data_IF_785808216854
#
_entry.id   IF_785808216854
#
_cell.length_a   1.000
_cell.length_b   1.000
_cell.length_c   1.000
_cell.angle_alpha   90.00
_cell.angle_beta   90.00
_cell.angle_gamma   90.00
#
_symmetry.space_group_name_H-M   'P 1'
#
loop_
_entity.id
_entity.type
_entity.pdbx_description
1 polymer ?
#
# COMPACT_ATOMS: atom_id res chain seq x y z
N UNK A 1 100.20 3.12 -23.28
CA UNK A 1 98.42 3.45 -22.64
C UNK A 1 97.46 2.47 -23.55
N UNK A 2 96.92 2.03 -22.51
CA UNK A 2 96.14 0.99 -23.26
C UNK A 2 94.35 1.66 -23.93
N UNK A 3 94.55 1.62 -24.79
CA UNK A 3 93.03 1.99 -25.23
C UNK A 3 91.85 1.04 -24.86
N UNK A 4 91.21 1.91 -24.15
CA UNK A 4 89.93 1.63 -23.86
C UNK A 4 88.38 1.49 -24.66
N UNK A 5 87.90 0.57 -25.00
CA UNK A 5 86.87 -0.09 -26.05
C UNK A 5 85.18 0.04 -25.22
N UNK A 6 84.59 0.92 -25.42
CA UNK A 6 83.13 0.46 -24.55
C UNK A 6 82.67 0.19 -25.62
N UNK A 7 81.77 -0.83 -25.16
CA UNK A 7 80.63 -1.31 -26.06
C UNK A 7 79.22 -1.47 -25.49
N UNK A 8 78.50 -0.85 -26.17
CA UNK A 8 77.44 -0.99 -25.66
C UNK A 8 76.38 -2.10 -25.52
N UNK A 9 75.81 -2.52 -24.57
CA UNK A 9 75.21 -3.94 -24.29
C UNK A 9 73.94 -3.66 -25.08
N UNK A 10 74.02 -4.04 -26.41
CA UNK A 10 72.43 -4.66 -26.97
C UNK A 10 72.58 -6.31 -27.09
N UNK A 11 71.73 -6.06 -26.20
CA UNK A 11 71.19 -7.88 -26.24
C UNK A 11 70.30 -8.48 -27.22
N UNK A 12 71.47 -9.25 -28.42
CA UNK A 12 70.32 -10.03 -29.24
C UNK A 12 70.21 -11.66 -28.86
N UNK A 13 69.19 -12.06 -28.46
CA UNK A 13 68.75 -13.19 -28.27
C UNK A 13 68.90 -13.88 -26.48
N UNK A 14 67.90 -13.25 -25.60
CA UNK A 14 67.57 -13.84 -24.71
C UNK A 14 66.28 -13.03 -24.26
N UNK A 15 65.01 -14.00 -24.53
CA UNK A 15 63.89 -13.38 -23.99
C UNK A 15 63.79 -13.23 -22.66
N UNK A 16 63.32 -12.22 -21.77
CA UNK A 16 63.24 -12.16 -20.64
C UNK A 16 64.65 -11.69 -19.66
N UNK A 17 64.92 -10.09 -20.32
CA UNK A 17 65.94 -9.20 -19.39
C UNK A 17 65.18 -7.87 -19.69
N UNK A 18 64.47 -7.38 -18.60
CA UNK A 18 64.52 -5.90 -18.41
C UNK A 18 65.94 -5.44 -18.61
N UNK A 19 66.08 -4.68 -19.98
CA UNK A 19 67.10 -3.55 -20.19
C UNK A 19 67.94 -3.02 -19.18
N UNK A 20 69.08 -3.66 -19.00
CA UNK A 20 70.26 -3.51 -17.79
C UNK A 20 70.94 -2.12 -18.92
N UNK A 21 70.52 -0.90 -18.62
CA UNK A 21 70.92 0.01 -18.86
C UNK A 21 72.55 0.49 -18.10
N UNK A 22 73.78 0.03 -18.86
CA UNK A 22 74.86 0.14 -18.34
C UNK A 22 75.84 -0.39 -19.20
N UNK A 23 76.75 0.64 -19.46
CA UNK A 23 78.15 0.34 -20.54
C UNK A 23 78.94 -0.22 -19.23
N UNK A 24 79.82 -1.34 -19.61
CA UNK A 24 80.86 -1.76 -18.90
C UNK A 24 82.01 -1.40 -19.78
N UNK A 25 82.90 -0.87 -19.01
CA UNK A 25 84.13 -0.92 -19.74
C UNK A 25 85.11 -2.32 -19.77
N UNK A 26 85.09 -2.70 -20.91
CA UNK A 26 86.19 -4.37 -21.53
C UNK A 26 87.58 -3.79 -21.87
N UNK A 27 88.42 -4.62 -21.69
CA UNK A 27 90.10 -4.35 -22.39
C UNK A 27 90.07 -4.74 -24.05
N UNK A 28 90.55 -4.09 -24.97
CA UNK A 28 90.20 -4.56 -26.24
C UNK A 28 91.03 -5.79 -26.39
N UNK A 29 89.73 -6.78 -26.89
CA UNK A 29 89.77 -7.93 -27.25
C UNK A 29 89.40 -9.16 -26.27
N UNK A 30 88.72 -8.75 -25.16
CA UNK A 30 88.05 -9.47 -23.98
C UNK A 30 86.82 -9.05 -24.99
N UNK A 31 85.92 -10.26 -24.50
CA UNK A 31 84.53 -10.36 -24.57
C UNK A 31 84.09 -10.42 -22.89
N UNK A 32 82.58 -9.66 -22.27
CA UNK A 32 82.25 -10.35 -21.58
C UNK A 32 81.52 -11.71 -21.24
N UNK A 33 81.45 -11.93 -19.96
CA UNK A 33 81.15 -13.47 -19.81
C UNK A 33 80.38 -13.03 -18.04
N UNK A 34 79.29 -13.79 -17.73
CA UNK A 34 79.00 -13.67 -16.51
C UNK A 34 78.97 -15.44 -16.20
N UNK A 35 79.68 -15.52 -15.40
CA UNK A 35 79.72 -16.78 -14.38
C UNK A 35 78.71 -17.29 -13.69
N UNK A 36 78.08 -18.70 -13.82
CA UNK A 36 77.01 -18.90 -12.70
C UNK A 36 77.57 -18.61 -11.19
N UNK A 37 78.45 -18.29 -10.87
CA UNK A 37 78.60 -17.60 -9.28
C UNK A 37 78.28 -16.06 -9.12
N UNK A 38 77.91 -15.65 -10.66
CA UNK A 38 76.86 -14.11 -10.49
C UNK A 38 78.41 -13.00 -11.09
N UNK A 39 79.16 -13.37 -11.27
CA UNK A 39 80.62 -12.58 -11.46
C UNK A 39 80.94 -11.98 -12.66
N UNK A 40 80.61 -10.83 -13.03
CA UNK A 40 81.05 -10.41 -14.79
C UNK A 40 82.84 -11.14 -14.32
N UNK A 41 83.29 -11.40 -15.39
CA UNK A 41 84.09 -12.30 -16.84
C UNK A 41 84.34 -11.30 -17.40
N UNK A 42 86.08 -11.04 -17.54
CA UNK A 42 86.75 -10.45 -19.12
C UNK A 42 87.29 -11.84 -19.63
N UNK A 43 86.75 -12.30 -20.91
CA UNK A 43 86.97 -13.48 -21.16
C UNK A 43 88.09 -13.00 -22.39
N UNK A 44 89.43 -13.70 -22.71
CA UNK A 44 90.28 -14.03 -23.80
C UNK A 44 90.36 -14.86 -24.67
N UNK A 45 89.52 -14.21 -26.39
CA UNK A 45 89.83 -15.17 -26.88
C UNK A 45 90.95 -16.04 -27.73
N UNK A 46 92.11 -15.33 -27.33
CA UNK A 46 93.17 -15.43 -27.88
C UNK A 46 94.37 -16.84 -27.20
N UNK A 47 93.55 -16.75 -25.82
CA UNK A 47 94.54 -17.82 -24.22
C UNK A 47 92.97 -18.57 -24.30
N UNK A 48 91.86 -18.52 -24.21
CA UNK A 48 90.80 -18.77 -23.85
C UNK A 48 90.85 -18.99 -21.81
N UNK A 49 91.32 -17.34 -21.74
CA UNK A 49 91.14 -17.64 -19.98
C UNK A 49 90.13 -16.44 -19.82
N UNK A 50 89.60 -16.85 -18.74
CA UNK A 50 88.52 -15.68 -17.68
C UNK A 50 89.21 -15.28 -16.71
N UNK A 51 89.25 -13.57 -16.96
CA UNK A 51 89.32 -12.71 -15.43
C UNK A 51 88.28 -12.59 -14.86
N UNK A 52 88.25 -13.11 -13.41
CA UNK A 52 87.16 -12.65 -12.89
C UNK A 52 87.51 -10.95 -12.21
N UNK A 53 86.24 -9.86 -12.68
CA UNK A 53 86.96 -8.53 -12.22
C UNK A 53 86.43 -7.94 -11.28
N UNK A 54 85.72 -9.08 -10.40
CA UNK A 54 85.39 -8.62 -8.60
C UNK A 54 83.92 -7.71 -8.99
N UNK A 55 83.24 -7.36 -10.29
CA UNK A 55 82.47 -7.19 -10.28
C UNK A 55 80.94 -8.40 -9.67
N UNK A 56 79.97 -7.71 -8.64
CA UNK A 56 78.60 -8.46 -8.59
C UNK A 56 77.81 -8.64 -9.87
N UNK A 57 77.18 -9.26 -10.88
CA UNK A 57 76.09 -8.82 -11.52
C UNK A 57 74.54 -9.09 -10.50
N UNK A 58 74.08 -7.88 -10.55
CA UNK A 58 73.08 -7.87 -9.58
C UNK A 58 72.90 -7.54 -8.12
N UNK A 59 73.44 -6.62 -7.66
CA UNK A 59 73.84 -5.99 -6.27
C UNK A 59 72.10 -5.55 -5.88
N UNK A 60 71.55 -5.67 -6.53
CA UNK A 60 70.09 -5.28 -5.93
C UNK A 60 68.69 -6.61 -6.13
N UNK A 61 69.01 -8.10 -6.13
CA UNK A 61 68.45 -9.02 -6.34
C UNK A 61 68.50 -9.13 -5.04
N UNK A 62 67.80 -10.07 -4.42
CA UNK A 62 67.41 -10.68 -3.02
C UNK A 62 68.26 -12.27 -3.78
N UNK A 63 69.28 -12.06 -2.84
CA UNK A 63 69.97 -13.51 -3.01
C UNK A 63 69.60 -14.68 -2.01
N UNK A 64 68.69 -15.64 -2.95
CA UNK A 64 68.32 -16.60 -2.14
C UNK A 64 69.19 -17.45 -1.17
N UNK A 65 70.35 -17.47 -1.71
CA UNK A 65 71.36 -17.89 -0.54
C UNK A 65 71.46 -16.82 1.17
N UNK A 66 71.28 -15.84 0.81
CA UNK A 66 70.80 -15.09 1.92
C UNK A 66 69.57 -15.40 2.79
N UNK A 67 68.60 -15.67 2.41
CA UNK A 67 67.28 -15.22 2.56
C UNK A 67 66.72 -16.86 2.75
N UNK A 68 66.94 -17.88 1.65
CA UNK A 68 66.49 -19.47 1.80
C UNK A 68 68.06 -20.43 1.23
N UNK A 69 69.33 -19.71 2.53
CA UNK A 69 70.40 -21.10 2.52
C UNK A 69 70.15 -22.46 2.29
N UNK A 70 68.66 -22.54 2.61
CA UNK A 70 68.32 -24.79 2.91
C UNK A 70 67.80 -24.83 1.21
N UNK A 71 67.06 -23.87 0.58
CA UNK A 71 66.57 -23.65 -0.88
C UNK A 71 65.32 -24.47 -0.83
N UNK A 72 64.55 -23.84 0.55
CA UNK A 72 63.11 -25.05 0.52
C UNK A 72 62.36 -24.02 0.37
N UNK A 73 62.19 -22.60 -0.13
CA UNK A 73 61.50 -21.29 -1.10
C UNK A 73 61.10 -20.47 0.09
N UNK A 74 61.33 -20.80 1.91
CA UNK A 74 60.84 -19.80 2.83
C UNK A 74 62.15 -19.00 2.84
N UNK A 75 61.73 -18.18 4.17
CA UNK A 75 62.29 -16.84 4.10
C UNK A 75 63.11 -17.28 5.64
N UNK A 76 64.13 -18.05 5.33
CA UNK A 76 64.96 -18.11 7.01
C UNK A 76 65.22 -16.97 7.88
N UNK A 77 65.37 -15.51 7.46
CA UNK A 77 66.12 -14.72 7.89
C UNK A 77 64.65 -13.47 8.31
N UNK A 78 64.30 -13.93 9.14
CA UNK A 78 62.80 -13.63 10.02
C UNK A 78 62.98 -12.28 10.19
N UNK A 79 63.97 -11.84 10.28
CA UNK A 79 64.04 -10.43 10.30
C UNK A 79 63.82 -8.91 9.07
N UNK A 80 63.70 -9.73 7.86
CA UNK A 80 63.36 -9.20 7.20
C UNK A 80 61.44 -9.19 6.40
N UNK A 81 60.83 -9.90 7.31
CA UNK A 81 60.06 -10.60 6.90
C UNK A 81 58.79 -9.38 7.78
N UNK A 82 58.10 -8.39 7.14
CA UNK A 82 57.17 -7.74 7.62
C UNK A 82 55.82 -8.88 7.70
N UNK A 83 55.40 -8.99 9.49
CA UNK A 83 54.25 -9.49 9.72
C UNK A 83 54.71 -10.99 9.24
N UNK A 84 55.11 -11.88 9.29
CA UNK A 84 55.13 -13.30 9.39
C UNK A 84 54.72 -13.53 10.67
N UNK A 85 55.03 -13.54 11.52
CA UNK A 85 54.70 -13.25 12.68
C UNK A 85 53.58 -12.91 13.91
N UNK A 86 53.14 -11.87 13.10
CA UNK A 86 52.03 -11.08 14.03
C UNK A 86 51.01 -10.50 13.06
N UNK A 87 49.78 -11.06 14.25
CA UNK A 87 48.35 -10.75 13.67
C UNK A 87 47.94 -8.99 14.04
N UNK A 88 47.99 -8.65 13.07
CA UNK A 88 47.65 -6.81 13.65
C UNK A 88 48.76 -6.48 15.44
N UNK A 89 49.70 -6.70 15.20
CA UNK A 89 50.62 -6.26 16.10
C UNK A 89 50.72 -6.99 17.44
N UNK A 90 50.42 -8.08 17.47
CA UNK A 90 50.54 -9.07 18.34
C UNK A 90 51.19 -10.35 18.34
N UNK A 91 52.04 -10.92 18.87
CA UNK A 91 52.46 -12.25 18.60
C UNK A 91 51.32 -13.72 18.59
N UNK A 92 51.33 -14.53 17.73
CA UNK A 92 50.48 -15.82 18.05
C UNK A 92 50.33 -16.70 19.16
N UNK A 93 51.46 -16.32 20.11
CA UNK A 93 51.53 -16.45 21.61
C UNK A 93 50.98 -16.11 22.63
N UNK A 94 50.63 -14.81 22.48
CA UNK A 94 50.29 -13.52 23.48
C UNK A 94 48.66 -12.84 23.18
N UNK A 95 47.95 -13.50 21.87
CA UNK A 95 46.75 -13.08 21.72
C UNK A 95 46.02 -14.50 21.26
N UNK A 96 46.62 -15.09 20.97
CA UNK A 96 46.17 -16.97 20.50
C UNK A 96 46.84 -17.70 21.44
N UNK A 97 46.39 -18.15 22.23
CA UNK A 97 46.83 -19.66 22.93
C UNK A 97 47.20 -20.63 22.41
N UNK A 98 48.98 -21.15 22.34
CA UNK A 98 49.18 -22.49 21.49
C UNK A 98 48.20 -23.61 21.81
N UNK A 99 47.61 -23.94 21.05
CA UNK A 99 46.18 -24.76 20.42
C UNK A 99 44.93 -24.02 20.47
N UNK A 100 45.12 -22.82 20.49
CA UNK A 100 43.55 -22.04 19.94
C UNK A 100 42.80 -22.70 19.47
N UNK A 101 41.91 -23.25 19.58
CA UNK A 101 40.55 -23.99 18.57
C UNK A 101 39.74 -23.02 18.33
N UNK A 102 39.47 -22.26 16.87
CA UNK A 102 38.55 -21.62 16.10
C UNK A 102 37.54 -22.60 15.61
N UNK A 103 36.32 -22.69 16.89
CA UNK A 103 35.13 -23.29 16.10
C UNK A 103 34.21 -21.77 16.30
N UNK A 104 33.65 -22.38 14.86
CA UNK A 104 32.50 -22.00 14.44
C UNK A 104 30.95 -21.86 15.23
N UNK A 105 30.74 -21.32 16.17
CA UNK A 105 29.00 -22.03 16.50
C UNK A 105 28.23 -21.91 15.53
N UNK A 106 27.95 -23.10 15.31
CA UNK A 106 26.83 -23.68 14.94
C UNK A 106 25.01 -23.42 15.31
N UNK A 107 24.17 -22.57 15.36
CA UNK A 107 22.80 -22.31 15.87
C UNK A 107 21.78 -23.36 15.48
N UNK A 108 21.19 -23.76 15.82
CA UNK A 108 19.93 -24.94 15.77
C UNK A 108 18.85 -23.92 15.01
N UNK A 109 17.98 -24.22 14.54
CA UNK A 109 16.44 -23.45 13.94
C UNK A 109 15.97 -23.51 15.83
N UNK A 110 14.98 -22.71 16.02
CA UNK A 110 14.44 -22.60 17.06
C UNK A 110 13.18 -23.28 16.77
N UNK A 111 12.38 -23.80 18.29
CA UNK A 111 11.51 -24.79 18.14
C UNK A 111 10.80 -24.22 19.66
N UNK A 112 9.49 -25.15 19.63
CA UNK A 112 8.00 -24.08 20.37
C UNK A 112 9.15 -24.84 21.83
N UNK A 113 10.12 -26.04 22.06
CA UNK A 113 10.45 -26.69 23.18
C UNK A 113 12.05 -25.80 23.56
N UNK A 114 12.74 -26.15 22.29
CA UNK A 114 14.07 -25.57 22.24
C UNK A 114 14.57 -23.94 21.76
N UNK A 115 14.97 -23.02 22.59
CA UNK A 115 15.59 -22.15 22.38
C UNK A 115 16.79 -22.24 20.91
N UNK A 116 16.57 -21.55 20.05
CA UNK A 116 17.62 -21.25 18.89
C UNK A 116 18.11 -19.82 18.92
N UNK A 117 17.93 -19.25 17.96
CA UNK A 117 18.49 -17.72 17.78
C UNK A 117 17.06 -16.57 18.69
N UNK A 118 16.49 -17.50 18.97
CA UNK A 118 15.13 -16.42 19.40
C UNK A 118 15.01 -17.71 20.76
N UNK A 119 13.79 -17.00 21.89
CA UNK A 119 13.57 -17.84 22.86
C UNK A 119 12.12 -19.04 22.52
N UNK A 120 12.42 -20.03 23.00
CA UNK A 120 11.08 -20.77 22.37
C UNK A 120 9.57 -20.42 22.90
N UNK A 121 9.72 -19.17 23.78
CA UNK A 121 8.60 -18.68 24.24
C UNK A 121 8.15 -17.50 23.10
N UNK A 122 9.10 -16.42 22.58
CA UNK A 122 8.72 -16.25 21.33
C UNK A 122 8.60 -16.65 20.32
N UNK A 123 8.74 -18.27 19.95
CA UNK A 123 8.43 -18.61 18.96
C UNK A 123 7.12 -19.37 18.92
N UNK A 124 6.88 -19.58 20.41
CA UNK A 124 5.45 -20.18 20.28
C UNK A 124 4.53 -18.95 19.99
N UNK A 125 4.69 -17.32 20.55
CA UNK A 125 4.02 -16.27 20.00
C UNK A 125 3.89 -16.38 18.37
N UNK A 126 5.09 -16.35 18.27
CA UNK A 126 5.22 -15.75 16.16
C UNK A 126 4.26 -16.86 15.93
N UNK A 127 4.33 -18.42 16.28
CA UNK A 127 3.29 -19.53 15.64
C UNK A 127 2.34 -19.17 16.09
N UNK A 128 1.89 -18.22 17.29
CA UNK A 128 0.51 -17.99 17.48
C UNK A 128 -0.11 -16.64 16.36
N UNK A 129 0.52 -15.99 16.40
CA UNK A 129 0.90 -14.87 15.26
C UNK A 129 0.69 -15.40 14.03
N UNK A 130 1.30 -15.98 13.62
CA UNK A 130 1.26 -16.75 12.25
C UNK A 130 -0.32 -17.34 11.80
N UNK A 131 -0.80 -18.03 12.35
CA UNK A 131 -2.04 -18.58 12.91
C UNK A 131 -3.33 -17.83 13.19
N UNK A 132 -2.96 -16.50 13.40
CA UNK A 132 -4.25 -15.99 13.88
C UNK A 132 -4.01 -14.45 12.95
N UNK A 133 -3.00 -14.25 11.90
CA UNK A 133 -2.66 -12.98 11.35
C UNK A 133 -3.84 -12.09 10.67
N UNK A 134 -4.78 -12.96 10.15
CA UNK A 134 -5.28 -12.63 9.04
C UNK A 134 -6.47 -13.26 8.56
N UNK A 135 -7.24 -13.90 9.06
CA UNK A 135 -8.41 -14.53 8.77
C UNK A 135 -9.68 -14.29 10.20
N UNK A 136 -9.92 -13.39 8.81
CA UNK A 136 -11.49 -12.72 9.44
C UNK A 136 -12.27 -13.87 8.71
N UNK A 137 -13.03 -14.70 8.95
CA UNK A 137 -14.31 -15.89 9.01
C UNK A 137 -15.53 -14.76 8.92
N UNK A 138 -15.68 -14.79 7.03
CA UNK A 138 -16.83 -13.77 6.45
C UNK A 138 -17.77 -14.54 6.01
N UNK A 139 -19.36 -14.36 6.36
CA UNK A 139 -20.75 -14.78 5.45
C UNK A 139 -20.86 -14.18 4.45
N UNK A 140 -21.07 -15.03 3.31
CA UNK A 140 -21.58 -14.51 2.67
C UNK A 140 -22.84 -15.24 2.12
N UNK A 141 -24.37 -15.16 3.27
CA UNK A 141 -25.76 -15.66 3.20
C UNK A 141 -26.21 -14.35 4.39
N UNK A 142 -27.06 -14.50 3.74
CA UNK A 142 -28.63 -13.33 4.88
C UNK A 142 -29.45 -14.39 5.63
N UNK A 143 -29.30 -15.91 5.47
CA UNK A 143 -29.87 -17.20 6.26
C UNK A 143 -28.75 -17.48 6.84
N UNK A 144 -27.89 -17.17 7.35
CA UNK A 144 -26.56 -17.65 8.12
C UNK A 144 -27.28 -17.57 9.30
N UNK A 145 -26.59 -18.29 10.30
CA UNK A 145 -27.43 -17.85 11.81
C UNK A 145 -26.11 -17.97 12.62
N UNK A 146 -25.49 -17.44 11.91
CA UNK A 146 -23.96 -17.63 12.39
C UNK A 146 -23.48 -16.00 13.60
N UNK A 147 -23.35 -16.10 14.47
CA UNK A 147 -23.38 -14.78 15.47
C UNK A 147 -21.94 -14.56 15.57
N UNK A 148 -20.72 -15.25 15.45
CA UNK A 148 -19.43 -14.72 15.78
C UNK A 148 -18.64 -14.52 14.43
N UNK A 149 -19.87 -14.21 13.39
CA UNK A 149 -18.72 -14.30 11.91
C UNK A 149 -19.45 -13.15 11.68
N UNK A 150 -18.53 -12.14 10.53
CA UNK A 150 -18.73 -10.85 9.84
C UNK A 150 -19.67 -11.45 8.94
N UNK A 151 -20.74 -10.38 7.69
CA UNK A 151 -21.27 -10.56 6.76
C UNK A 151 -20.45 -10.13 6.18
N UNK A 152 -20.18 -10.61 4.80
CA UNK A 152 -19.53 -10.05 3.41
C UNK A 152 -19.84 -8.65 3.08
N UNK A 153 -18.88 -8.18 2.20
CA UNK A 153 -19.33 -7.04 1.87
C UNK A 153 -20.51 -6.84 0.82
N UNK A 154 -20.53 -7.91 0.05
CA UNK A 154 -21.72 -8.03 -0.91
C UNK A 154 -22.68 -8.42 -0.12
N UNK A 155 -23.19 -9.18 1.30
CA UNK A 155 -24.45 -9.16 1.65
C UNK A 155 -24.92 -7.27 2.31
N UNK A 156 -23.68 -6.85 2.51
CA UNK A 156 -23.58 -5.51 3.31
C UNK A 156 -24.48 -4.42 2.00
N UNK A 157 -23.75 -4.75 0.73
CA UNK A 157 -24.42 -4.06 -0.20
C UNK A 157 -26.52 -4.62 -0.49
N UNK A 158 -26.05 -5.71 -0.86
CA UNK A 158 -27.71 -6.36 -0.51
C UNK A 158 -27.98 -6.10 0.40
N UNK A 159 -28.00 -5.75 1.41
CA UNK A 159 -29.10 -5.52 2.83
C UNK A 159 -29.46 -3.67 2.68
N UNK A 160 -28.14 -2.74 2.38
CA UNK A 160 -28.42 -1.45 1.95
C UNK A 160 -29.37 -0.81 0.99
N UNK A 161 -29.71 -2.02 -0.77
CA UNK A 161 -30.49 -1.52 -1.63
C UNK A 161 -31.67 -2.62 -0.90
N UNK A 162 -31.69 -3.38 -0.22
CA UNK A 162 -32.94 -3.76 0.22
C UNK A 162 -33.83 -2.20 1.14
N UNK A 163 -33.20 -2.04 1.86
CA UNK A 163 -33.24 -0.91 2.74
C UNK A 163 -33.53 0.22 2.07
N UNK A 164 -33.04 0.51 1.08
CA UNK A 164 -33.50 1.88 -0.23
C UNK A 164 -34.81 1.31 -0.10
N UNK A 165 -35.00 0.20 -0.87
CA UNK A 165 -36.13 0.18 -1.72
C UNK A 165 -37.00 0.26 -0.34
N UNK A 166 -37.04 -0.35 0.51
CA UNK A 166 -37.84 -0.51 1.59
C UNK A 166 -38.18 1.27 1.83
N UNK A 167 -37.26 2.37 2.14
CA UNK A 167 -37.57 3.31 2.26
C UNK A 167 -38.59 3.92 1.36
N UNK A 168 -38.08 3.80 0.08
CA UNK A 168 -39.00 4.30 -0.83
C UNK A 168 -40.59 4.00 -1.12
N UNK A 169 -41.01 2.80 -0.31
CA UNK A 169 -41.90 2.29 -0.11
C UNK A 169 -42.84 2.48 0.67
N UNK A 170 -41.87 3.43 1.39
CA UNK A 170 -42.34 3.93 2.98
C UNK A 170 -43.38 5.05 2.55
N UNK A 171 -44.63 5.61 2.93
CA UNK A 171 -45.80 6.78 2.42
C UNK A 171 -45.99 6.85 4.07
N UNK A 172 -44.63 7.75 4.13
CA UNK A 172 -44.76 9.34 5.42
C UNK A 172 -45.81 9.98 5.73
N UNK A 173 -46.67 9.54 6.55
CA UNK A 173 -47.39 10.42 7.11
C UNK A 173 -46.95 12.13 7.63
N UNK A 174 -47.32 13.12 7.02
CA UNK A 174 -46.80 14.28 7.06
C UNK A 174 -47.77 14.91 7.71
N UNK A 175 -49.23 14.80 7.88
CA UNK A 175 -50.33 15.19 8.87
C UNK A 175 -51.03 13.85 9.23
N UNK A 176 -51.38 14.20 10.08
CA UNK A 176 -52.74 13.82 11.30
C UNK A 176 -53.64 14.31 11.79
N UNK A 177 -54.38 14.57 11.81
CA UNK A 177 -55.60 15.51 12.56
C UNK A 177 -57.11 15.90 11.73
N UNK A 178 -57.57 17.30 12.23
CA UNK A 178 -58.83 17.14 11.40
C UNK A 178 -58.80 18.54 11.63
N UNK A 179 -58.80 18.79 10.12
CA UNK A 179 -58.51 20.27 9.43
C UNK A 179 -59.63 21.02 8.66
N UNK A 180 -60.68 22.07 8.52
CA UNK A 180 -61.37 22.57 7.16
C UNK A 180 -61.04 23.55 6.91
N UNK A 181 -60.30 24.24 7.72
CA UNK A 181 -59.25 25.61 7.17
C UNK A 181 -58.62 26.07 7.96
N UNK A 182 -57.71 27.04 8.01
CA UNK A 182 -56.69 27.29 8.36
C UNK A 182 -55.04 26.72 8.23
N UNK A 183 -53.90 27.34 9.26
CA UNK A 183 -52.86 26.71 8.75
C UNK A 183 -52.76 25.16 9.89
N UNK A 184 -51.96 24.27 9.06
CA UNK A 184 -51.32 23.09 9.55
C UNK A 184 -49.72 23.05 9.22
N UNK A 185 -48.71 22.97 10.05
CA UNK A 185 -47.01 22.05 9.73
C UNK A 185 -47.12 20.52 9.36
N UNK A 186 -46.48 20.68 8.27
CA UNK A 186 -46.05 19.35 7.90
C UNK A 186 -45.10 18.87 8.52
N UNK A 187 -44.84 17.70 9.06
CA UNK A 187 -43.56 16.28 9.84
C UNK A 187 -42.42 16.91 8.97
N UNK A 188 -42.75 16.73 7.47
CA UNK A 188 -41.83 17.33 6.34
C UNK A 188 -41.83 18.25 5.54
N UNK A 189 -41.07 18.67 4.73
CA UNK A 189 -41.29 19.35 3.53
C UNK A 189 -41.71 19.05 2.24
N UNK A 190 -42.91 19.19 1.89
CA UNK A 190 -43.99 18.80 0.82
C UNK A 190 -43.22 18.49 -0.39
N UNK A 191 -41.85 19.54 -0.79
CA UNK A 191 -40.77 19.00 -1.80
C UNK A 191 -39.76 17.63 -1.64
N UNK A 192 -39.75 17.19 -0.40
CA UNK A 192 -39.07 15.82 -0.92
C UNK A 192 -39.88 14.75 -1.45
N UNK A 193 -40.97 14.94 -1.82
CA UNK A 193 -42.08 13.92 -2.45
C UNK A 193 -42.43 14.69 -4.14
N UNK A 194 -43.10 13.77 -4.41
CA UNK A 194 -43.76 13.98 -5.93
C UNK A 194 -44.94 14.17 -6.04
N UNK A 195 -46.00 13.33 -4.79
CA UNK A 195 -47.12 13.68 -4.76
C UNK A 195 -47.74 13.93 -2.94
N UNK A 196 -48.44 14.36 -3.13
CA UNK A 196 -49.56 14.54 -1.86
C UNK A 196 -50.49 13.57 -1.75
N UNK A 197 -51.08 12.86 -0.66
CA UNK A 197 -52.39 12.38 -1.03
C UNK A 197 -53.34 13.15 0.03
N UNK A 198 -54.38 13.53 0.49
CA UNK A 198 -54.82 14.03 1.52
C UNK A 198 -56.24 13.22 1.40
N UNK A 199 -56.16 12.71 2.59
CA UNK A 199 -57.30 11.80 2.88
C UNK A 199 -58.24 13.10 3.61
N UNK A 200 -59.71 12.89 3.31
CA UNK A 200 -60.72 13.46 3.56
C UNK A 200 -62.02 12.49 4.78
N UNK A 201 -62.22 12.77 5.81
CA UNK A 201 -63.36 12.93 6.28
C UNK A 201 -64.23 13.35 6.71
N UNK A 202 -65.76 12.65 6.89
CA UNK A 202 -66.97 13.53 7.33
C UNK A 202 -67.16 14.15 8.65
N UNK A 203 -67.86 14.81 9.03
CA UNK A 203 -68.15 15.41 10.31
C UNK A 203 -68.57 13.87 11.43
N UNK A 204 -68.91 12.85 11.01
CA UNK A 204 -69.70 11.72 11.54
C UNK A 204 -68.87 10.46 10.99
N UNK A 205 -67.55 10.53 10.15
CA UNK A 205 -67.08 9.16 9.82
C UNK A 205 -65.78 9.30 11.05
N UNK A 206 -65.84 7.48 10.94
CA UNK A 206 -64.41 7.71 11.96
C UNK A 206 -63.38 7.47 11.35
N UNK A 207 -63.44 6.75 9.67
CA UNK A 207 -62.62 6.06 8.90
C UNK A 207 -62.25 7.65 8.05
N UNK A 208 -61.37 7.63 7.29
CA UNK A 208 -61.48 8.32 6.02
C UNK A 208 -61.74 7.74 4.75
N UNK A 209 -62.95 8.52 4.06
CA UNK A 209 -63.70 8.11 3.02
C UNK A 209 -63.05 8.48 1.70
N UNK A 210 -62.27 9.32 1.40
CA UNK A 210 -62.18 10.15 -0.18
C UNK A 210 -60.30 10.34 0.17
N UNK A 211 -60.11 10.55 -1.19
CA UNK A 211 -58.21 11.23 -1.31
C UNK A 211 -58.40 12.25 -2.28
N UNK A 212 -57.33 13.40 -2.05
CA UNK A 212 -57.34 14.28 -3.09
C UNK A 212 -55.41 13.75 -3.48
N UNK A 213 -55.02 13.94 -4.72
CA UNK A 213 -53.71 14.25 -5.06
C UNK A 213 -53.12 15.42 -5.71
N UNK A 214 -52.10 15.86 -5.08
CA UNK A 214 -51.97 17.30 -5.30
C UNK A 214 -49.94 16.76 -6.01
N UNK A 215 -50.00 17.38 -7.48
CA UNK A 215 -48.34 16.99 -7.65
C UNK A 215 -47.61 18.69 -6.74
N UNK A 216 -46.42 17.37 -6.26
CA UNK A 216 -45.53 18.63 -5.62
C UNK A 216 -44.71 19.03 -6.79
N UNK A 217 -44.96 20.61 -7.35
CA UNK A 217 -44.09 20.62 -8.83
C UNK A 217 -43.51 22.40 -7.57
N UNK A 218 -42.37 22.43 -7.58
CA UNK A 218 -41.76 23.23 -7.19
C UNK A 218 -41.59 24.60 -7.78
N UNK A 219 -42.97 25.71 -8.16
CA UNK A 219 -43.39 26.79 -8.81
C UNK A 219 -42.04 27.97 -8.49
N UNK A 220 -42.16 28.82 -9.45
CA UNK A 220 -40.75 29.81 -9.96
C UNK A 220 -41.71 30.81 -8.39
N UNK A 221 -42.96 31.12 -8.22
CA UNK A 221 -44.02 31.80 -7.50
C UNK A 221 -44.44 31.43 -6.28
N UNK A 222 -43.55 31.82 -5.37
CA UNK A 222 -44.77 30.68 -4.15
C UNK A 222 -45.84 31.64 -3.41
N UNK A 223 -46.70 30.84 -3.04
CA UNK A 223 -48.23 31.21 -2.35
C UNK A 223 -49.16 31.54 -3.07
N UNK A 224 -49.39 30.93 -4.23
CA UNK A 224 -50.91 30.82 -5.37
C UNK A 224 -51.41 29.78 -4.84
N UNK A 225 -52.81 29.55 -4.62
CA UNK A 225 -53.49 29.25 -4.02
C UNK A 225 -54.11 28.01 -5.46
N UNK A 226 -53.57 26.87 -5.00
CA UNK A 226 -54.18 25.55 -5.37
C UNK A 226 -55.42 24.91 -5.51
N UNK A 227 -56.02 24.59 -6.21
CA UNK A 227 -57.65 24.10 -6.23
C UNK A 227 -57.15 22.05 -6.20
N UNK A 228 -57.70 21.68 -4.90
CA UNK A 228 -57.83 20.22 -4.78
C UNK A 228 -58.94 19.56 -5.17
N UNK A 229 -58.58 18.69 -5.82
CA UNK A 229 -60.55 18.01 -6.40
C UNK A 229 -59.79 16.89 -5.80
N UNK A 230 -61.17 16.56 -4.61
CA UNK A 230 -60.84 14.95 -4.23
C UNK A 230 -61.91 14.12 -4.89
N UNK A 231 -61.95 12.89 -4.88
CA UNK A 231 -62.50 11.92 -4.79
C UNK A 231 -63.41 10.66 -3.92
N UNK A 232 -64.65 10.19 -3.57
CA UNK A 232 -64.54 9.08 -3.13
C UNK A 232 -64.93 8.18 -4.41
N UNK A 233 -64.15 7.08 -4.01
CA UNK A 233 -64.00 5.36 -5.02
C UNK A 233 -65.54 4.71 -4.58
N UNK A 234 -65.94 4.75 -3.44
CA UNK A 234 -67.16 4.24 -3.01
C UNK A 234 -67.94 3.93 -3.95
N UNK A 235 -69.10 2.79 -4.76
CA UNK A 235 -69.92 2.54 -5.16
C UNK A 235 -71.03 2.45 -4.78
N UNK A 236 -71.49 3.46 -4.53
CA UNK A 236 -73.57 2.66 -5.33
C UNK A 236 -73.76 4.46 -5.77
N UNK A 237 -74.01 4.75 -6.73
CA UNK A 237 -74.56 5.51 -7.63
C UNK A 237 -74.89 7.44 -7.25
N UNK A 238 -73.75 7.78 -6.47
CA UNK A 238 -73.65 8.77 -6.34
C UNK A 238 -71.88 9.38 -6.04
N UNK A 239 -71.38 9.59 -7.40
CA UNK A 239 -69.83 10.53 -7.70
C UNK A 239 -70.16 11.77 -6.83
N UNK A 240 -69.81 11.58 -5.47
CA UNK A 240 -69.31 13.15 -4.99
C UNK A 240 -68.11 13.85 -5.23
N UNK A 241 -67.49 14.69 -5.98
CA UNK A 241 -66.43 15.24 -5.86
C UNK A 241 -66.43 16.55 -4.91
N UNK A 242 -65.08 16.39 -4.21
CA UNK A 242 -65.30 17.48 -3.33
C UNK A 242 -64.09 18.64 -3.56
N UNK A 243 -64.26 19.66 -3.73
CA UNK A 243 -63.33 20.49 -3.68
C UNK A 243 -62.79 21.81 -2.82
N UNK A 244 -61.66 21.43 -2.77
CA UNK A 244 -60.63 22.19 -1.41
C UNK A 244 -60.13 23.62 -2.11
N UNK A 245 -59.60 24.52 -1.52
CA UNK A 245 -58.23 25.30 -1.76
C UNK A 245 -57.77 25.43 -0.47
N UNK A 246 -56.12 25.34 -1.21
CA UNK A 246 -54.95 25.84 -0.27
C UNK A 246 -54.09 26.09 -0.87
N UNK A 247 -53.15 26.77 -0.27
CA UNK A 247 -52.14 27.52 0.08
C UNK A 247 -50.67 26.97 0.46
N UNK A 248 -49.31 26.91 0.01
CA UNK A 248 -48.29 26.42 1.19
C UNK A 248 -47.05 27.32 1.04
N UNK A 249 -46.36 27.07 1.66
CA UNK A 249 -45.28 27.97 2.68
C UNK A 249 -43.98 27.93 1.39
N UNK A 250 -43.18 28.85 1.70
CA UNK A 250 -42.03 28.87 0.78
C UNK A 250 -40.92 27.90 1.29
N UNK A 251 -41.08 27.39 1.97
CA UNK A 251 -40.47 26.01 2.66
C UNK A 251 -41.15 24.71 2.56
N UNK A 252 -42.31 24.58 1.71
CA UNK A 252 -43.10 23.25 1.66
C UNK A 252 -43.40 22.94 2.80
N UNK A 253 -43.39 23.48 3.84
CA UNK A 253 -44.00 22.91 5.68
C UNK A 253 -44.79 23.84 6.07
N UNK A 254 -45.59 24.24 5.42
CA UNK A 254 -46.93 24.59 5.64
C UNK A 254 -47.72 24.62 4.81
N UNK A 255 -49.33 24.38 4.97
CA UNK A 255 -50.33 24.40 4.45
C UNK A 255 -51.25 25.08 5.10
N UNK A 256 -52.29 25.66 4.17
CA UNK A 256 -52.81 27.06 4.76
C UNK A 256 -54.22 26.40 3.72
N UNK A 257 -55.38 25.89 4.80
CA UNK A 257 -56.71 25.90 4.28
C UNK A 257 -57.57 26.70 4.14
N UNK A 258 -57.79 27.24 3.02
CA UNK A 258 -58.30 28.61 3.04
C UNK A 258 -59.95 28.45 2.77
N UNK A 259 -60.62 27.59 2.12
CA UNK A 259 -62.35 27.31 1.86
C UNK A 259 -61.96 25.90 2.73
N UNK A 260 -63.13 25.89 3.44
CA UNK A 260 -63.85 24.17 3.73
C UNK A 260 -63.76 23.18 2.64
N UNK A 261 -63.60 21.70 2.70
CA UNK A 261 -63.49 20.93 1.57
C UNK A 261 -64.89 20.71 1.64
N UNK A 262 -65.94 20.98 0.17
CA UNK A 262 -67.27 20.77 0.12
C UNK A 262 -67.16 19.90 -0.82
N UNK A 263 -68.58 18.72 -0.19
CA UNK A 263 -68.87 18.20 -1.86
C UNK A 263 -69.42 19.16 -2.77
N UNK A 264 -69.28 18.34 -4.07
CA UNK A 264 -70.48 18.68 -5.85
C UNK A 264 -71.13 17.74 -5.49
N UNK A 265 -72.18 17.80 -5.26
CA UNK A 265 -73.14 16.71 -5.75
C UNK A 265 -73.14 17.05 -7.46
N UNK A 266 -73.32 16.17 -8.38
CA UNK A 266 -73.77 16.21 -9.96
C UNK A 266 -74.85 15.79 -9.80
N UNK A 267 -76.16 15.87 -9.73
CA UNK A 267 -77.35 16.01 -10.11
C UNK A 267 -77.95 16.28 -11.49
N UNK A 268 -78.16 15.22 -12.30
CA UNK A 268 -78.77 15.81 -13.61
C UNK A 268 -79.88 16.85 -13.60
N UNK A 269 -79.98 18.08 -14.11
CA UNK A 269 -80.88 19.06 -13.85
C UNK A 269 -81.30 19.70 -12.30
N UNK A 270 -80.15 19.60 -11.57
CA UNK A 270 -80.34 20.54 -10.25
C UNK A 270 -79.03 21.30 -10.09
N UNK A 271 -79.25 22.54 -9.41
CA UNK A 271 -77.56 23.14 -9.08
C UNK A 271 -76.61 22.20 -8.47
N UNK A 272 -74.95 22.96 -8.59
CA UNK A 272 -74.24 22.61 -8.60
C UNK A 272 -73.88 23.51 -7.17
N UNK A 273 -74.22 21.92 -5.86
CA UNK A 273 -73.62 22.61 -4.31
C UNK A 273 -73.84 21.58 -3.59
N UNK A 274 -73.07 21.58 -2.47
CA UNK A 274 -73.33 20.84 -1.46
C UNK A 274 -72.74 21.68 -0.64
N UNK A 275 -73.78 21.56 1.06
CA UNK A 275 -73.95 22.11 2.41
C UNK A 275 -72.88 21.28 3.20
N UNK A 276 -72.50 20.07 3.21
CA UNK A 276 -71.64 19.40 4.07
C UNK A 276 -70.05 19.71 3.84
N UNK A 277 -69.43 20.08 4.92
CA UNK A 277 -67.74 20.32 5.32
C UNK A 277 -67.12 18.80 5.68
N UNK A 278 -66.22 18.98 5.06
CA UNK A 278 -64.80 17.98 5.56
C UNK A 278 -63.66 18.36 5.50
N UNK A 279 -63.55 17.50 6.23
CA UNK A 279 -62.23 17.62 6.74
C UNK A 279 -60.65 16.77 6.54
N UNK A 280 -59.95 17.82 6.20
CA UNK A 280 -58.43 16.82 5.95
C UNK A 280 -58.10 16.21 7.23
N UNK A 281 -58.15 14.79 6.90
CA UNK A 281 -57.20 13.99 8.31
C UNK A 281 -56.25 13.53 8.32
N UNK A 282 -55.69 13.28 7.14
CA UNK A 282 -54.97 12.75 7.10
C UNK A 282 -53.45 13.41 6.03
N UNK A 283 -52.59 13.75 5.79
CA UNK A 283 -51.34 14.23 4.44
C UNK A 283 -50.54 13.32 4.22
N UNK A 284 -50.10 12.37 3.06
CA UNK A 284 -49.26 11.25 3.34
C UNK A 284 -48.46 11.42 1.84
N UNK A 285 -47.21 11.60 1.78
CA UNK A 285 -46.02 12.40 1.15
C UNK A 285 -45.47 11.00 0.17
N UNK A 286 -45.54 10.94 -1.32
CA UNK A 286 -45.26 10.00 -2.11
C UNK A 286 -44.05 10.16 -3.27
N UNK A 287 -42.63 9.42 -2.76
CA UNK A 287 -41.61 10.18 -3.22
C UNK A 287 -41.49 9.57 -4.79
#
# INVERSE_FOLDING_TARGET
MSEITIVPIESNNVENIESVKGSIIIKKGYSPYIGDDGYWYEYDENTNSFFNTGIIAGSGDMRRSVYDPDGDNIVDIAKQADNADTVNNLTVETAVPENAVFTDTTYNEASISEAGLMSSYDKMKLDGIARGATRVDVVDSLESTETGKALSANQGKIISERVTSLEDKTQPVLFEGSINTGVITLNESMYNYKFLVFLIKGPDSVNGFGYGLFPVIRPENHGQSEPLIMADPTGEHYHSTYVGKFSYGTEGMTLTFEDPIMNVTHNLNKTHGGTTTYSVSKIIGIR
#
